data_IF_498647089328
#
_entry.id   IF_498647089328
#
_cell.length_a   1.000
_cell.length_b   1.000
_cell.length_c   1.000
_cell.angle_alpha   90.00
_cell.angle_beta   90.00
_cell.angle_gamma   90.00
#
_symmetry.space_group_name_H-M   'P 1'
#
loop_
_entity.id
_entity.type
_entity.pdbx_description
1 polymer ?
#
# COMPACT_ATOMS: atom_id res chain seq x y z
N UNK A 1 -21.42 -10.77 25.03
CA UNK A 1 -20.55 -9.45 24.03
C UNK A 1 -20.69 -8.34 25.16
N UNK A 2 -19.39 -7.89 26.08
CA UNK A 2 -19.27 -7.01 27.33
C UNK A 2 -19.60 -5.89 26.20
N UNK A 3 -20.61 -5.23 26.59
CA UNK A 3 -21.36 -3.77 26.35
C UNK A 3 -20.16 -2.89 25.80
N UNK A 4 -19.70 -2.86 25.05
CA UNK A 4 -19.09 -1.37 24.73
C UNK A 4 -19.49 -0.11 25.39
N UNK A 5 -18.97 0.82 26.16
CA UNK A 5 -19.12 2.09 26.24
C UNK A 5 -18.79 3.08 25.47
N UNK A 6 -19.93 3.93 24.69
CA UNK A 6 -19.35 4.34 23.40
C UNK A 6 -19.36 5.42 23.89
N UNK A 7 -18.22 6.20 23.60
CA UNK A 7 -17.99 7.87 23.36
C UNK A 7 -19.08 8.75 23.48
N UNK A 8 -19.85 9.43 24.52
CA UNK A 8 -20.75 10.22 24.73
C UNK A 8 -21.08 11.38 23.64
N UNK A 9 -20.15 11.91 22.87
CA UNK A 9 -20.02 12.99 22.30
C UNK A 9 -20.18 13.05 20.39
N UNK A 10 -19.60 11.58 20.24
CA UNK A 10 -19.47 10.90 18.58
C UNK A 10 -20.69 10.59 18.21
N UNK A 11 -21.49 11.39 17.30
CA UNK A 11 -22.20 10.94 17.05
C UNK A 11 -22.62 10.79 15.08
N UNK A 12 -21.72 11.92 15.03
CA UNK A 12 -21.10 12.40 13.21
C UNK A 12 -19.65 11.83 13.14
N UNK A 13 -20.00 10.27 12.45
CA UNK A 13 -18.49 10.00 12.19
C UNK A 13 -18.33 10.10 10.28
N UNK A 14 -16.98 10.91 10.44
CA UNK A 14 -17.03 11.22 8.61
C UNK A 14 -15.31 10.46 8.70
N UNK A 15 -15.31 9.99 7.27
CA UNK A 15 -14.29 9.32 6.87
C UNK A 15 -13.66 9.73 5.52
N UNK A 16 -12.71 10.34 5.12
CA UNK A 16 -11.93 11.27 4.42
C UNK A 16 -11.38 9.83 3.58
N UNK A 17 -11.70 9.39 2.26
CA UNK A 17 -11.18 8.34 1.25
C UNK A 17 -11.91 7.46 1.26
N UNK A 18 -12.13 6.72 -0.20
CA UNK A 18 -13.42 6.11 -0.38
C UNK A 18 -12.63 4.26 -1.29
N UNK A 19 -11.52 4.11 -0.25
CA UNK A 19 -10.52 2.87 -0.71
C UNK A 19 -10.78 1.96 0.78
N UNK A 20 -9.69 1.20 0.88
CA UNK A 20 -10.14 -0.49 1.79
C UNK A 20 -10.25 0.68 3.23
N UNK A 21 -9.11 1.57 3.80
CA UNK A 21 -9.23 1.95 5.11
C UNK A 21 -10.46 2.12 5.50
N UNK A 22 -11.40 3.05 4.39
CA UNK A 22 -12.91 3.91 5.01
C UNK A 22 -13.64 2.13 4.80
N UNK A 23 -13.57 1.29 4.40
CA UNK A 23 -14.52 0.20 4.58
C UNK A 23 -14.55 -0.38 5.27
N UNK A 24 -12.94 -0.49 6.17
CA UNK A 24 -12.46 -1.37 6.83
C UNK A 24 -13.63 0.02 8.79
N UNK A 25 -12.88 1.00 8.43
CA UNK A 25 -13.84 1.64 9.32
C UNK A 25 -15.03 1.84 9.38
N UNK A 26 -15.88 1.58 8.34
CA UNK A 26 -17.58 1.51 7.95
C UNK A 26 -17.97 0.06 9.07
N UNK A 27 -17.20 -1.15 8.39
CA UNK A 27 -17.36 -2.31 8.66
C UNK A 27 -17.62 -2.52 10.40
N UNK A 28 -16.51 -2.08 10.73
CA UNK A 28 -15.71 -1.97 12.43
C UNK A 28 -16.82 -1.31 13.13
N UNK A 29 -17.18 0.03 12.57
CA UNK A 29 -18.40 0.66 13.60
C UNK A 29 -19.45 0.06 13.48
N UNK A 30 -20.32 -0.46 12.75
CA UNK A 30 -20.98 -1.09 12.53
C UNK A 30 -21.09 -2.31 13.23
N UNK A 31 -19.92 -2.69 13.35
CA UNK A 31 -19.67 -4.60 14.25
C UNK A 31 -19.85 -4.40 15.37
N UNK A 32 -19.09 -2.59 15.89
CA UNK A 32 -19.34 -2.84 17.54
C UNK A 32 -20.75 -2.15 17.84
N UNK A 33 -21.29 -1.73 16.77
CA UNK A 33 -22.83 -1.40 17.67
C UNK A 33 -22.60 0.07 17.17
N UNK A 34 -21.76 1.07 16.55
CA UNK A 34 -22.32 2.37 16.61
C UNK A 34 -23.51 2.63 15.31
N UNK A 35 -24.41 3.05 16.13
CA UNK A 35 -25.76 3.67 15.40
C UNK A 35 -25.63 5.11 15.36
N UNK A 36 -24.62 6.22 15.16
CA UNK A 36 -24.57 7.39 15.04
C UNK A 36 -24.23 7.56 13.33
N UNK A 37 -24.44 8.42 12.66
CA UNK A 37 -24.01 8.91 11.21
C UNK A 37 -22.91 8.51 11.00
N UNK A 38 -22.89 7.66 9.32
CA UNK A 38 -21.48 7.64 9.05
C UNK A 38 -21.39 8.09 7.32
N UNK A 39 -20.57 9.33 7.44
CA UNK A 39 -20.54 10.03 5.62
C UNK A 39 -18.49 9.55 5.38
N UNK A 40 -18.96 8.73 4.22
CA UNK A 40 -17.86 8.34 3.46
C UNK A 40 -17.54 9.27 2.09
N UNK A 41 -16.22 10.06 2.35
CA UNK A 41 -16.23 11.35 0.90
C UNK A 41 -15.03 10.83 0.36
N UNK A 42 -15.49 10.16 -0.92
CA UNK A 42 -14.43 9.89 -1.61
C UNK A 42 -14.31 10.72 -3.44
N UNK A 43 -12.38 10.98 -3.87
CA UNK A 43 -12.51 11.87 -4.77
C UNK A 43 -12.85 10.88 -5.96
N UNK A 44 -12.51 9.24 -6.15
CA UNK A 44 -12.98 8.91 -7.02
C UNK A 44 -14.41 8.38 -7.64
N UNK A 45 -15.10 8.69 -8.36
CA UNK A 45 -16.50 8.17 -9.40
C UNK A 45 -16.37 6.83 -8.93
N UNK A 46 -16.12 5.77 -8.72
CA UNK A 46 -16.36 4.75 -8.71
C UNK A 46 -16.37 4.27 -6.95
N UNK A 47 -17.43 3.23 -6.70
CA UNK A 47 -17.60 2.86 -5.43
C UNK A 47 -16.29 2.25 -4.80
N UNK A 48 -15.94 1.82 -3.55
CA UNK A 48 -14.84 1.55 -3.01
C UNK A 48 -14.68 -0.22 -3.62
N UNK A 49 -13.59 -0.12 -4.18
CA UNK A 49 -12.36 -1.54 -4.98
C UNK A 49 -11.33 -1.73 -4.47
N UNK A 50 -11.21 -3.80 -4.53
CA UNK A 50 -10.22 -3.67 -3.79
C UNK A 50 -9.16 -3.56 -4.90
N UNK A 51 -7.87 -2.65 -4.50
CA UNK A 51 -6.33 -2.38 -5.61
C UNK A 51 -5.64 -3.42 -6.07
N UNK A 52 -5.14 -4.32 -5.39
CA UNK A 52 -4.44 -5.58 -5.05
C UNK A 52 -4.50 -6.29 -6.03
N UNK A 53 -5.60 -6.58 -6.72
CA UNK A 53 -5.73 -7.02 -8.26
C UNK A 53 -5.69 -6.09 -9.46
N UNK A 54 -5.08 -4.73 -9.28
CA UNK A 54 -5.23 -3.96 -10.27
C UNK A 54 -3.89 -3.98 -11.22
N UNK A 55 -3.03 -4.58 -10.55
CA UNK A 55 -1.35 -4.83 -10.78
C UNK A 55 -0.86 -6.20 -11.41
N UNK A 56 -2.35 -7.18 -11.19
CA UNK A 56 -1.99 -8.86 -11.36
C UNK A 56 -3.13 -9.12 -12.12
N UNK A 57 -4.01 -9.40 -11.93
CA UNK A 57 -5.17 -11.13 -12.54
C UNK A 57 -6.37 -9.42 -13.29
N UNK A 58 -6.24 -8.01 -12.74
CA UNK A 58 -7.03 -7.35 -13.94
C UNK A 58 -6.07 -6.92 -15.03
N UNK A 59 -5.03 -6.74 -14.69
CA UNK A 59 -4.50 -6.49 -15.82
C UNK A 59 -4.27 -7.59 -17.43
N UNK A 60 -4.11 -9.16 -16.62
CA UNK A 60 -3.89 -10.31 -17.48
C UNK A 60 -5.51 -10.71 -17.90
N UNK A 61 -6.55 -10.31 -17.49
CA UNK A 61 -7.94 -11.17 -17.67
C UNK A 61 -8.96 -9.81 -18.30
N UNK A 62 -9.94 -10.06 -18.95
CA UNK A 62 -11.03 -9.36 -18.72
C UNK A 62 -12.27 -9.02 -17.77
N UNK A 63 -11.67 -9.17 -16.62
CA UNK A 63 -13.12 -9.52 -15.68
C UNK A 63 -12.15 -7.66 -14.90
N UNK A 64 -13.73 -6.91 -14.87
CA UNK A 64 -13.54 -6.01 -13.95
C UNK A 64 -13.19 -6.39 -12.46
N UNK A 65 -12.23 -5.82 -11.65
CA UNK A 65 -12.13 -5.95 -9.91
C UNK A 65 -13.30 -5.99 -9.21
N UNK A 66 -13.63 -6.76 -8.40
CA UNK A 66 -14.47 -7.45 -7.28
C UNK A 66 -14.74 -5.97 -6.36
N UNK A 67 -15.63 -5.49 -6.64
CA UNK A 67 -16.45 -4.07 -5.66
C UNK A 67 -15.47 -4.68 -4.28
N UNK A 68 -14.82 -4.21 -3.25
CA UNK A 68 -14.67 -4.56 -1.25
C UNK A 68 -16.71 -4.90 -1.36
N UNK A 69 -17.28 -5.77 -1.11
CA UNK A 69 -18.31 -6.25 -1.28
C UNK A 69 -19.34 -5.20 -0.11
N UNK A 70 -18.40 -5.01 0.87
CA UNK A 70 -19.31 -4.00 2.21
C UNK A 70 -20.03 -3.27 2.25
N UNK A 71 -20.14 -2.22 1.19
CA UNK A 71 -20.68 -1.14 0.86
C UNK A 71 -21.57 -1.07 -0.31
N UNK A 72 -21.59 -2.20 -0.98
CA UNK A 72 -22.85 -2.51 -1.72
C UNK A 72 -24.41 -2.24 -0.89
N UNK A 73 -24.37 -2.65 -0.27
CA UNK A 73 -25.15 -2.75 1.26
C UNK A 73 -25.28 -1.36 1.98
N UNK A 74 -24.68 -0.21 1.71
CA UNK A 74 -24.04 0.87 2.75
C UNK A 74 -25.31 1.71 2.89
N UNK A 75 -26.75 1.75 1.91
CA UNK A 75 -27.79 2.41 2.28
C UNK A 75 -28.57 1.38 3.59
N UNK A 76 -28.47 0.09 3.47
CA UNK A 76 -28.89 -0.47 4.80
C UNK A 76 -28.05 -0.74 5.87
N UNK A 77 -27.06 0.13 5.98
CA UNK A 77 -26.02 0.45 7.07
C UNK A 77 -26.44 1.78 7.87
N UNK A 78 -27.55 2.61 7.19
CA UNK A 78 -26.96 3.43 7.13
C UNK A 78 -25.80 4.63 6.91
N UNK A 79 -25.48 4.44 5.52
CA UNK A 79 -24.17 5.15 5.40
C UNK A 79 -24.39 5.94 4.21
N UNK A 80 -23.93 7.20 4.11
CA UNK A 80 -23.72 7.85 3.13
C UNK A 80 -22.47 8.47 2.52
N UNK A 81 -22.40 7.91 1.30
CA UNK A 81 -21.15 7.32 0.08
C UNK A 81 -21.22 8.35 -0.36
N UNK A 82 -20.57 9.68 -0.63
CA UNK A 82 -20.50 10.58 -1.57
C UNK A 82 -18.93 10.29 -2.52
N UNK A 83 -19.02 9.42 -3.66
CA UNK A 83 -18.00 9.63 -4.74
C UNK A 83 -17.92 10.73 -5.57
N UNK A 84 -16.69 10.72 -6.26
CA UNK A 84 -16.55 12.04 -6.66
C UNK A 84 -16.74 13.28 -6.38
N UNK A 85 -16.77 13.39 -4.69
CA UNK A 85 -16.44 14.61 -4.27
C UNK A 85 -14.89 14.27 -3.55
N UNK A 86 -14.44 15.89 -3.55
CA UNK A 86 -13.03 15.79 -2.80
C UNK A 86 -13.50 16.21 -1.89
N UNK A 87 -12.54 15.75 -0.89
CA UNK A 87 -11.80 17.09 0.15
C UNK A 87 -11.00 17.78 0.05
N UNK A 88 -11.41 19.22 0.35
CA UNK A 88 -10.32 20.29 0.15
C UNK A 88 -9.91 20.89 0.93
N UNK A 89 -10.47 21.02 2.40
CA UNK A 89 -9.55 21.44 3.64
C UNK A 89 -10.37 20.61 4.77
N UNK A 90 -9.62 20.57 5.89
CA UNK A 90 -10.46 20.28 7.06
C UNK A 90 -10.39 21.44 8.32
N UNK A 91 -11.35 21.95 8.60
CA UNK A 91 -11.71 23.31 9.35
C UNK A 91 -11.67 21.93 11.19
N UNK A 92 -10.59 22.30 11.53
CA UNK A 92 -10.97 21.81 12.96
C UNK A 92 -11.77 22.56 13.71
N UNK A 93 -11.72 24.09 13.67
CA UNK A 93 -12.17 24.95 14.70
C UNK A 93 -13.61 24.38 14.59
N UNK A 94 -14.21 24.66 13.63
CA UNK A 94 -15.67 24.64 13.43
C UNK A 94 -16.05 22.82 13.15
N UNK A 95 -15.03 22.11 13.00
CA UNK A 95 -15.73 20.71 12.93
C UNK A 95 -15.96 20.30 11.41
N UNK A 96 -15.72 21.02 10.74
CA UNK A 96 -15.93 21.03 9.33
C UNK A 96 -14.89 20.51 8.15
N UNK A 97 -15.61 19.07 7.15
CA UNK A 97 -14.44 18.69 6.50
C UNK A 97 -15.17 19.53 4.94
N UNK A 98 -14.77 20.64 4.27
CA UNK A 98 -14.99 21.34 3.39
C UNK A 98 -14.39 20.51 1.68
N UNK A 99 -15.61 19.86 1.57
CA UNK A 99 -15.62 19.44 -0.16
C UNK A 99 -16.45 20.32 -0.92
N UNK A 100 -15.92 19.63 -2.46
CA UNK A 100 -16.26 19.80 -3.76
C UNK A 100 -17.77 20.07 -4.09
N UNK A 101 -18.35 19.50 -2.51
CA UNK A 101 -19.96 19.37 -2.56
C UNK A 101 -20.59 19.56 -1.25
N UNK A 102 -20.14 21.10 -0.80
CA UNK A 102 -20.79 21.29 0.28
C UNK A 102 -19.80 21.05 1.53
N UNK A 103 -19.80 21.62 2.65
CA UNK A 103 -19.51 21.03 3.83
C UNK A 103 -20.06 19.93 4.67
N UNK A 104 -19.47 19.04 5.40
CA UNK A 104 -19.56 17.98 6.22
C UNK A 104 -19.09 18.20 7.73
N UNK A 105 -19.89 18.56 8.68
CA UNK A 105 -20.01 18.57 10.11
C UNK A 105 -19.70 16.84 10.14
N UNK A 106 -18.57 17.20 11.60
CA UNK A 106 -18.22 16.03 12.36
C UNK A 106 -17.98 16.00 13.82
N UNK A 107 -18.23 15.00 14.41
CA UNK A 107 -17.58 14.47 15.77
C UNK A 107 -16.50 13.93 15.40
N UNK A 108 -15.93 13.62 14.87
CA UNK A 108 -14.90 12.53 14.98
C UNK A 108 -14.65 12.18 13.43
N UNK A 109 -13.52 12.93 12.47
CA UNK A 109 -13.17 12.49 11.59
C UNK A 109 -11.57 11.28 11.12
N UNK A 110 -12.16 10.27 10.35
CA UNK A 110 -11.06 9.15 10.37
C UNK A 110 -10.63 10.26 8.55
N UNK A 111 -9.15 10.05 8.68
CA UNK A 111 -8.42 10.90 7.45
C UNK A 111 -7.77 8.84 7.04
N UNK A 112 -8.25 8.96 5.69
CA UNK A 112 -8.65 7.41 4.99
C UNK A 112 -7.85 7.98 3.28
N UNK A 113 -7.05 9.26 3.30
CA UNK A 113 -7.18 9.21 2.07
C UNK A 113 -5.71 8.19 1.21
N UNK A 114 -4.97 7.37 2.16
CA UNK A 114 -4.22 6.85 1.67
C UNK A 114 -2.74 7.93 1.17
N UNK A 115 -2.12 7.10 -0.47
CA UNK A 115 -1.18 7.96 -0.67
C UNK A 115 -1.50 8.29 -2.57
N UNK A 116 -0.73 8.91 -3.04
CA UNK A 116 -0.72 9.09 -4.39
C UNK A 116 0.55 9.18 -5.13
N UNK A 117 0.37 8.54 -6.29
CA UNK A 117 2.14 7.98 -6.95
C UNK A 117 2.54 9.12 -7.37
N UNK A 118 4.07 8.80 -7.00
CA UNK A 118 4.95 9.58 -7.23
C UNK A 118 5.04 9.88 -8.86
N UNK A 119 4.95 11.80 -8.75
CA UNK A 119 5.36 11.64 -10.24
C UNK A 119 7.02 11.66 -11.07
N UNK A 120 6.94 11.07 -11.99
CA UNK A 120 8.34 11.06 -13.09
C UNK A 120 9.02 12.87 -13.25
N UNK A 121 9.57 12.99 -12.12
CA UNK A 121 10.31 14.53 -12.74
C UNK A 121 11.39 15.17 -13.81
N UNK A 122 11.09 14.42 -14.60
CA UNK A 122 11.72 14.63 -16.30
C UNK A 122 10.70 15.34 -17.45
N UNK A 123 11.54 15.52 -18.35
CA UNK A 123 10.61 16.28 -19.35
C UNK A 123 10.13 15.01 -20.16
N UNK A 124 8.60 15.37 -20.80
CA UNK A 124 7.91 14.43 -20.98
C UNK A 124 7.26 13.05 -20.44
N UNK A 125 7.27 13.01 -19.07
CA UNK A 125 6.47 12.48 -18.11
C UNK A 125 5.00 12.67 -18.25
N UNK A 126 4.49 13.67 -18.92
CA UNK A 126 3.18 13.78 -19.14
C UNK A 126 2.78 13.12 -20.35
N UNK A 127 3.80 12.86 -21.53
CA UNK A 127 3.44 12.31 -22.76
C UNK A 127 2.55 10.85 -22.32
N UNK A 128 1.25 10.79 -24.07
CA UNK A 128 0.40 9.70 -23.88
C UNK A 128 1.00 8.32 -23.93
N UNK A 129 0.68 7.70 -22.85
CA UNK A 129 1.29 6.24 -22.77
C UNK A 129 2.39 6.32 -21.63
N UNK A 130 2.89 7.68 -21.27
CA UNK A 130 3.34 7.61 -20.04
C UNK A 130 2.33 7.53 -18.82
N UNK A 131 2.08 6.50 -17.35
CA UNK A 131 0.88 6.52 -16.83
C UNK A 131 1.87 5.79 -15.25
N UNK A 132 0.72 6.53 -14.16
CA UNK A 132 1.35 5.57 -12.88
C UNK A 132 0.23 4.26 -13.01
N UNK A 133 0.09 3.14 -12.18
CA UNK A 133 -0.75 2.60 -11.72
C UNK A 133 -1.48 2.67 -10.22
N UNK A 134 -2.48 3.09 -10.17
CA UNK A 134 -2.73 3.30 -8.54
C UNK A 134 -4.12 3.31 -8.50
N UNK A 135 -5.11 3.83 -9.36
CA UNK A 135 -6.67 3.29 -9.64
C UNK A 135 -6.79 2.61 -10.64
N UNK A 136 -8.70 2.11 -10.35
CA UNK A 136 -9.27 1.47 -11.67
C UNK A 136 -8.78 1.98 -13.36
N UNK A 137 -9.23 3.49 -13.13
CA UNK A 137 -8.90 4.06 -14.51
C UNK A 137 -7.46 3.77 -14.85
N UNK A 138 -6.26 3.94 -14.28
CA UNK A 138 -5.00 3.91 -14.75
C UNK A 138 -5.15 2.30 -14.77
N UNK A 139 -5.78 1.44 -14.19
CA UNK A 139 -5.22 -0.04 -14.69
C UNK A 139 -5.91 -0.12 -16.09
N UNK A 140 -7.34 0.15 -16.10
CA UNK A 140 -7.95 0.32 -17.61
C UNK A 140 -6.89 0.77 -18.96
N UNK A 141 -6.62 1.41 -18.43
CA UNK A 141 -5.64 2.25 -19.56
C UNK A 141 -4.38 1.39 -19.70
N UNK A 142 -3.62 1.00 -18.80
CA UNK A 142 -2.59 0.21 -18.92
C UNK A 142 -3.19 -1.38 -19.40
N UNK A 143 -4.33 -1.64 -19.14
CA UNK A 143 -4.43 -3.15 -20.03
C UNK A 143 -5.12 -2.92 -21.09
N UNK A 144 -5.44 -1.87 -21.57
CA UNK A 144 -5.72 -1.26 -22.95
C UNK A 144 -4.61 -1.10 -24.14
N UNK A 145 -3.87 -0.73 -22.97
CA UNK A 145 -2.25 -0.49 -24.02
C UNK A 145 -1.43 -1.60 -23.60
N UNK A 146 -1.85 -2.96 -23.29
CA UNK A 146 -1.06 -4.17 -22.62
C UNK A 146 -1.25 -4.95 -23.78
N UNK A 147 -0.76 -4.94 -24.88
CA UNK A 147 -0.92 -6.00 -26.06
C UNK A 147 0.65 -6.95 -26.19
N UNK A 148 0.52 -7.85 -27.14
CA UNK A 148 1.16 -8.81 -27.60
C UNK A 148 2.18 -8.12 -28.80
N UNK A 149 3.98 -7.99 -28.54
CA UNK A 149 4.91 -7.70 -28.63
C UNK A 149 5.10 -6.04 -28.48
N UNK A 150 4.20 -5.29 -27.70
CA UNK A 150 4.51 -4.20 -27.82
C UNK A 150 5.62 -4.20 -26.43
N UNK A 151 6.33 -2.88 -26.44
CA UNK A 151 7.26 -2.79 -25.42
C UNK A 151 7.35 -1.56 -24.35
N UNK A 152 7.10 -2.49 -23.43
CA UNK A 152 7.10 -2.01 -22.17
C UNK A 152 8.11 -1.23 -21.48
N UNK A 153 8.44 -0.07 -21.25
CA UNK A 153 9.22 0.17 -20.13
C UNK A 153 8.26 0.58 -18.74
N UNK A 154 8.64 -0.13 -17.94
CA UNK A 154 8.36 -0.42 -16.11
C UNK A 154 9.58 0.89 -15.65
N UNK A 155 8.98 1.81 -15.06
CA UNK A 155 10.21 2.35 -13.81
C UNK A 155 10.08 2.42 -12.51
N UNK A 156 10.84 1.82 -11.77
CA UNK A 156 10.89 1.35 -10.69
C UNK A 156 10.42 -0.27 -10.32
N UNK A 157 11.66 -1.26 -9.79
CA UNK A 157 11.55 -2.70 -9.47
C UNK A 157 11.07 -2.53 -8.12
N UNK A 158 10.46 -1.95 -7.63
CA UNK A 158 9.43 -1.88 -6.23
C UNK A 158 8.33 -3.26 -6.87
N UNK A 159 7.50 -3.17 -5.41
CA UNK A 159 6.26 -3.90 -5.50
C UNK A 159 5.29 -4.29 -6.55
N UNK A 160 4.77 -3.34 -6.57
CA UNK A 160 4.11 -2.81 -8.15
C UNK A 160 4.70 -3.27 -9.68
N UNK A 161 5.52 -2.53 -9.21
CA UNK A 161 6.70 -2.52 -10.74
C UNK A 161 6.90 -4.11 -11.24
N UNK A 162 7.28 -4.54 -10.39
CA UNK A 162 7.60 -6.06 -10.49
C UNK A 162 6.29 -6.74 -10.77
N UNK A 163 4.94 -6.30 -10.04
CA UNK A 163 3.78 -7.17 -10.53
C UNK A 163 3.29 -6.63 -12.21
N UNK A 164 3.86 -5.27 -12.54
CA UNK A 164 3.40 -5.11 -13.96
C UNK A 164 4.18 -5.29 -15.01
N UNK A 165 5.76 -5.84 -14.46
CA UNK A 165 6.46 -6.32 -15.50
C UNK A 165 5.96 -7.56 -15.61
N UNK A 166 5.47 -9.05 -14.47
CA UNK A 166 5.20 -10.18 -14.47
C UNK A 166 3.95 -9.81 -15.63
N UNK A 167 3.11 -9.06 -15.34
CA UNK A 167 1.71 -9.02 -16.29
C UNK A 167 1.97 -9.13 -17.26
N UNK A 168 2.72 -7.58 -17.84
CA UNK A 168 3.09 -7.95 -18.84
C UNK A 168 3.63 -8.55 -19.73
N UNK A 169 4.70 -9.34 -19.05
CA UNK A 169 4.73 -10.47 -19.35
C UNK A 169 4.35 -11.90 -20.34
N UNK A 170 3.41 -12.19 -18.68
CA UNK A 170 2.02 -12.62 -19.21
C UNK A 170 1.20 -12.63 -20.49
N UNK A 171 1.37 -11.08 -21.02
CA UNK A 171 0.78 -10.64 -21.86
C UNK A 171 1.32 -11.05 -23.11
N UNK A 172 2.52 -11.21 -23.08
CA UNK A 172 3.46 -11.86 -24.44
C UNK A 172 3.79 -10.11 -24.65
N UNK A 173 4.47 -9.15 -23.97
CA UNK A 173 4.80 -8.31 -24.23
C UNK A 173 6.30 -7.77 -24.04
N UNK A 174 7.04 -7.27 -24.72
CA UNK A 174 8.98 -6.73 -24.36
C UNK A 174 8.80 -6.20 -23.09
N UNK A 175 9.63 -6.63 -21.83
CA UNK A 175 9.42 -5.56 -20.59
C UNK A 175 10.70 -5.14 -20.74
N UNK A 176 11.10 -3.81 -20.63
CA UNK A 176 12.42 -3.45 -19.63
C UNK A 176 11.84 -2.64 -18.46
N UNK A 177 12.79 -3.57 -17.23
CA UNK A 177 12.44 -3.01 -15.80
C UNK A 177 13.35 -2.40 -15.70
N UNK A 178 13.49 -0.88 -14.85
CA UNK A 178 14.71 0.29 -14.51
C UNK A 178 14.30 0.23 -13.28
N UNK A 179 15.58 0.22 -12.86
CA UNK A 179 15.44 0.43 -11.41
C UNK A 179 16.99 1.08 -11.17
N UNK A 180 16.79 2.52 -9.98
CA UNK A 180 17.41 3.57 -9.71
C UNK A 180 19.04 2.57 -8.89
N UNK A 181 18.18 1.95 -7.96
CA UNK A 181 19.34 1.00 -6.67
C UNK A 181 19.90 -0.12 -7.51
N UNK A 182 20.50 -0.20 -6.99
CA UNK A 182 21.69 -1.43 -7.81
C UNK A 182 21.21 -2.81 -7.70
N UNK A 183 20.10 -2.80 -6.48
CA UNK A 183 19.10 -4.41 -6.83
C UNK A 183 17.73 -3.49 -6.77
N UNK A 184 16.74 -4.46 -6.80
CA UNK A 184 15.14 -4.36 -6.82
C UNK A 184 14.95 -4.70 -5.31
N UNK A 185 13.79 -3.47 -4.97
CA UNK A 185 13.85 -3.98 -3.35
C UNK A 185 14.50 -4.04 -2.61
N UNK A 186 16.26 -3.72 -2.49
CA UNK A 186 17.40 -3.77 -1.58
C UNK A 186 16.70 -3.58 0.10
N UNK A 187 15.68 -2.19 -0.23
CA UNK A 187 15.49 -1.32 0.80
C UNK A 187 14.82 -1.87 1.80
N UNK A 188 14.15 -3.11 1.08
CA UNK A 188 12.51 -3.55 1.65
C UNK A 188 12.71 -4.89 2.39
N UNK A 189 13.63 -5.56 1.58
CA UNK A 189 14.02 -6.91 2.00
C UNK A 189 15.69 -7.73 1.75
N UNK A 190 16.29 -6.35 1.84
CA UNK A 190 17.90 -6.74 1.85
C UNK A 190 18.34 -7.52 0.81
N UNK A 191 19.96 -7.41 0.91
CA UNK A 191 20.40 -7.76 -0.39
C UNK A 191 20.43 -8.78 -0.95
N UNK A 192 20.93 -9.33 0.12
CA UNK A 192 20.89 -11.53 -0.42
C UNK A 192 18.99 -11.65 -0.26
N UNK A 193 18.33 -11.29 -0.29
CA UNK A 193 17.10 -11.55 -1.23
C UNK A 193 16.35 -10.82 -2.53
N UNK A 194 16.99 -9.46 -2.18
CA UNK A 194 17.34 -8.86 -3.74
C UNK A 194 17.96 -9.32 -4.82
N UNK A 195 18.60 -9.92 -4.49
CA UNK A 195 19.81 -10.58 -5.51
C UNK A 195 18.93 -11.95 -6.51
N UNK A 196 17.73 -12.25 -5.12
CA UNK A 196 16.90 -13.92 -5.68
C UNK A 196 16.20 -12.98 -6.46
N UNK A 197 15.24 -12.08 -6.42
CA UNK A 197 14.24 -11.15 -7.02
C UNK A 197 14.62 -10.91 -8.41
N UNK A 198 16.09 -10.05 -8.66
CA UNK A 198 16.60 -9.62 -9.79
C UNK A 198 16.83 -10.92 -10.16
N UNK A 199 16.81 -12.30 -10.01
CA UNK A 199 17.23 -13.35 -10.79
C UNK A 199 15.76 -14.09 -11.33
N UNK A 200 14.99 -13.53 -10.74
CA UNK A 200 13.50 -13.93 -11.13
C UNK A 200 13.21 -13.23 -12.02
N UNK A 201 13.17 -12.12 -11.63
CA UNK A 201 13.03 -11.12 -13.17
C UNK A 201 13.78 -11.65 -14.31
N UNK A 202 14.67 -11.50 -14.76
CA UNK A 202 15.73 -12.37 -15.70
C UNK A 202 15.30 -13.44 -16.22
N UNK A 203 15.07 -14.37 -15.41
CA UNK A 203 14.64 -15.67 -15.61
C UNK A 203 12.87 -15.79 -16.53
N UNK A 204 12.28 -15.06 -16.17
CA UNK A 204 11.13 -14.85 -16.60
C UNK A 204 11.47 -13.80 -17.90
N UNK A 205 12.10 -13.64 -18.64
CA UNK A 205 12.71 -13.12 -19.75
C UNK A 205 12.42 -11.01 -19.92
N UNK A 206 12.77 -10.47 -18.47
CA UNK A 206 12.28 -8.99 -18.48
C UNK A 206 13.88 -8.33 -18.17
N UNK A 207 14.20 -7.63 -19.27
CA UNK A 207 14.97 -6.85 -19.33
C UNK A 207 15.56 -5.75 -17.82
N UNK A 208 16.10 -6.76 -16.92
CA UNK A 208 15.97 -5.81 -15.53
C UNK A 208 17.64 -5.04 -15.54
N UNK A 209 17.30 -3.48 -15.65
CA UNK A 209 18.73 -2.46 -15.93
C UNK A 209 18.49 -1.75 -14.66
N UNK A 210 19.53 -2.15 -13.99
CA UNK A 210 19.38 -1.76 -12.16
C UNK A 210 21.10 -0.49 -12.52
N UNK A 211 20.58 0.57 -11.22
CA UNK A 211 21.70 1.28 -11.03
C UNK A 211 21.62 2.21 -12.25
N UNK A 212 20.30 2.64 -13.05
CA UNK A 212 19.93 3.37 -14.20
C UNK A 212 18.63 4.03 -14.15
N UNK A 213 18.68 5.19 -14.47
CA UNK A 213 17.53 5.98 -14.38
C UNK A 213 17.11 6.90 -15.51
N UNK A 214 16.10 7.36 -15.91
CA UNK A 214 15.05 7.88 -16.88
C UNK A 214 15.91 9.86 -16.86
N UNK A 215 16.03 9.45 -17.49
CA UNK A 215 16.51 11.13 -18.33
C UNK A 215 15.55 11.96 -19.42
N UNK A 216 15.00 11.72 -19.94
CA UNK A 216 13.81 12.32 -21.02
C UNK A 216 12.93 11.13 -21.24
N UNK A 217 11.78 10.98 -21.14
CA UNK A 217 10.34 10.57 -22.50
C UNK A 217 10.36 11.85 -23.24
N UNK A 218 10.41 10.90 -24.47
CA UNK A 218 10.66 11.92 -25.98
C UNK A 218 9.68 10.83 -26.69
N UNK A 219 8.64 11.54 -27.51
CA UNK A 219 7.67 10.92 -28.65
C UNK A 219 7.21 12.60 -28.99
N UNK A 220 5.80 12.43 -30.25
CA UNK A 220 5.37 12.71 -30.58
C UNK A 220 3.66 13.12 -29.82
N UNK A 221 3.78 13.84 -29.07
CA UNK A 221 1.92 13.80 -28.31
C UNK A 221 2.43 12.41 -27.74
N UNK A 222 2.81 11.08 -27.86
CA UNK A 222 3.00 10.14 -26.78
C UNK A 222 4.13 9.62 -26.77
N UNK A 223 4.27 8.63 -26.34
CA UNK A 223 5.71 8.19 -25.67
C UNK A 223 6.24 7.30 -27.10
N UNK A 224 7.18 7.63 -27.58
CA UNK A 224 8.21 6.54 -28.28
C UNK A 224 9.45 6.32 -28.08
N UNK A 225 9.84 6.50 -27.10
CA UNK A 225 11.34 6.47 -26.36
C UNK A 225 11.56 7.40 -25.06
N UNK A 226 12.45 5.94 -24.00
CA UNK A 226 12.84 6.59 -22.79
C UNK A 226 14.46 6.73 -22.97
N UNK A 227 14.89 7.85 -22.63
CA UNK A 227 16.18 8.00 -22.75
C UNK A 227 16.94 7.88 -21.07
N UNK A 228 17.70 6.83 -21.22
CA UNK A 228 18.62 6.82 -19.85
C UNK A 228 19.31 8.08 -19.87
N UNK A 229 20.01 7.86 -18.53
CA UNK A 229 20.89 8.84 -18.11
C UNK A 229 22.38 8.27 -17.99
N UNK A 230 22.31 6.52 -18.75
CA UNK A 230 23.80 6.28 -19.91
C UNK A 230 23.92 6.77 -20.93
N UNK A 231 22.73 7.21 -21.81
CA UNK A 231 23.06 8.00 -23.15
C UNK A 231 22.10 7.20 -23.57
N UNK A 232 22.13 5.92 -23.49
CA UNK A 232 21.18 5.09 -24.35
C UNK A 232 19.73 5.49 -24.34
N UNK A 233 19.21 5.55 -25.34
CA UNK A 233 17.83 5.20 -25.70
C UNK A 233 16.87 3.69 -26.13
N UNK A 234 15.52 3.30 -25.16
CA UNK A 234 14.73 2.55 -25.25
C UNK A 234 13.89 2.44 -26.05
N UNK A 235 13.25 1.99 -27.23
CA UNK A 235 12.03 2.56 -27.95
C UNK A 235 11.08 1.80 -26.81
N UNK A 236 9.41 2.57 -26.49
CA UNK A 236 8.65 2.27 -25.46
C UNK A 236 7.12 2.54 -26.23
N UNK A 237 6.53 1.94 -26.66
CA UNK A 237 5.20 2.07 -26.86
C UNK A 237 4.39 2.49 -25.23
N UNK A 238 4.67 1.92 -24.11
CA UNK A 238 3.81 2.09 -22.74
C UNK A 238 5.17 2.63 -21.97
N UNK A 239 4.91 3.58 -20.68
CA UNK A 239 5.62 3.49 -19.86
C UNK A 239 4.70 3.49 -18.79
N UNK A 240 4.76 2.27 -17.86
CA UNK A 240 4.11 2.13 -16.51
C UNK A 240 5.23 3.15 -14.76
N UNK A 241 4.98 3.86 -14.45
CA UNK A 241 5.83 4.51 -13.37
C UNK A 241 5.25 4.09 -12.40
N UNK A 242 6.16 3.14 -11.13
CA UNK A 242 6.13 2.63 -10.19
C UNK A 242 7.19 3.56 -9.20
N UNK A 243 7.36 4.58 -8.99
CA UNK A 243 8.91 5.11 -8.35
C UNK A 243 8.29 5.20 -7.09
N UNK A 244 7.07 4.53 -6.25
CA UNK A 244 6.64 5.07 -5.36
C UNK A 244 5.55 6.08 -5.00
N UNK A 245 5.10 6.12 -3.45
CA UNK A 245 4.13 7.24 -3.37
C UNK A 245 4.34 8.17 -2.23
N UNK A 246 3.71 9.14 -2.52
CA UNK A 246 3.51 10.07 -1.31
C UNK A 246 2.20 10.07 -0.27
N UNK A 247 2.07 10.49 0.60
CA UNK A 247 0.70 10.35 1.36
C UNK A 247 0.03 11.54 1.07
N UNK A 248 -1.32 11.43 0.57
CA UNK A 248 -1.93 12.37 0.22
C UNK A 248 -2.90 13.23 1.18
N UNK A 249 -1.94 14.29 2.01
CA UNK A 249 -2.25 15.04 3.12
C UNK A 249 -1.99 16.44 2.29
N UNK A 250 -2.35 16.60 1.21
CA UNK A 250 -2.24 18.12 0.85
C UNK A 250 -3.48 18.89 1.24
N UNK A 251 -4.39 18.28 1.32
CA UNK A 251 -5.69 18.71 1.84
C UNK A 251 -5.74 19.48 3.44
N UNK A 252 -4.93 18.88 3.82
CA UNK A 252 -4.52 19.14 5.35
C UNK A 252 -3.78 20.70 5.76
N UNK A 253 -3.84 20.97 4.61
CA UNK A 253 -2.93 22.46 5.06
C UNK A 253 -3.65 23.47 5.47
N UNK A 254 -3.04 23.90 6.30
CA UNK A 254 -3.46 25.02 7.77
C UNK A 254 -4.59 24.22 8.34
N UNK A 255 -4.92 23.16 8.69
CA UNK A 255 -5.81 22.73 9.81
C UNK A 255 -5.61 22.65 11.39
N UNK A 256 -4.31 22.34 11.52
CA UNK A 256 -3.14 22.54 12.56
C UNK A 256 -3.04 20.73 12.69
N UNK A 257 -3.71 20.11 11.86
CA UNK A 257 -2.97 18.48 12.18
C UNK A 257 -1.32 18.83 11.17
N UNK A 258 -0.55 17.78 12.35
CA UNK A 258 0.91 17.57 11.97
C UNK A 258 0.84 16.62 10.68
N UNK A 259 1.80 16.68 9.75
CA UNK A 259 1.98 15.88 9.01
C UNK A 259 3.63 15.96 8.74
N UNK A 260 3.92 14.73 8.53
CA UNK A 260 5.59 14.49 8.66
C UNK A 260 5.41 13.24 7.60
N UNK A 261 5.72 12.78 6.20
CA UNK A 261 5.55 11.47 5.81
C UNK A 261 4.44 10.91 5.94
N UNK A 262 3.26 11.59 5.82
CA UNK A 262 1.95 11.01 6.72
C UNK A 262 1.54 11.75 7.69
N UNK A 263 0.28 11.85 7.87
CA UNK A 263 -0.79 12.18 9.42
C UNK A 263 0.42 11.75 10.81
N UNK A 264 0.92 12.53 11.03
CA UNK A 264 1.74 12.40 12.61
C UNK A 264 0.72 11.97 13.79
N UNK A 265 -0.05 11.04 14.11
CA UNK A 265 -0.58 10.19 15.23
C UNK A 265 0.13 9.95 16.30
N UNK A 266 -0.48 9.45 17.09
CA UNK A 266 -0.17 8.98 18.63
C UNK A 266 0.28 7.08 18.25
N UNK A 267 0.42 6.61 19.56
CA UNK A 267 0.21 4.90 19.37
C UNK A 267 -1.52 4.82 18.83
N UNK A 268 -2.20 5.56 19.64
CA UNK A 268 -3.91 5.52 19.16
C UNK A 268 -4.14 5.93 18.00
N UNK A 269 -3.61 5.83 17.11
CA UNK A 269 -3.82 6.39 15.58
C UNK A 269 -4.50 7.86 15.23
N UNK A 270 -4.57 8.33 16.85
CA UNK A 270 -5.10 10.11 16.94
C UNK A 270 -4.17 11.16 16.34
N UNK A 271 -4.41 11.74 15.73
CA UNK A 271 -3.20 13.06 15.39
C UNK A 271 -3.04 13.71 16.21
N UNK A 272 -1.99 14.99 15.97
CA UNK A 272 -2.07 16.05 16.94
C UNK A 272 -3.05 16.96 17.52
N UNK A 273 -4.65 16.48 16.69
CA UNK A 273 -5.90 17.22 16.99
C UNK A 273 -6.78 16.54 17.40
N UNK A 274 -7.37 16.59 18.14
CA UNK A 274 -8.41 15.77 19.27
C UNK A 274 -9.46 15.57 18.79
N UNK A 275 -10.04 14.24 18.27
CA UNK A 275 -10.98 13.93 17.37
C UNK A 275 -10.64 13.32 15.83
N UNK A 276 -9.37 13.75 15.33
CA UNK A 276 -9.32 13.68 14.11
C UNK A 276 -8.18 12.40 14.38
N UNK A 277 -8.23 10.97 13.38
CA UNK A 277 -7.20 10.16 13.07
C UNK A 277 -7.14 9.75 12.07
N UNK A 278 -5.92 9.08 11.44
CA UNK A 278 -5.67 8.62 10.29
C UNK A 278 -5.64 6.69 10.58
N UNK A 279 -5.77 6.43 8.84
CA UNK A 279 -5.92 4.70 8.50
C UNK A 279 -5.47 4.57 7.42
N UNK A 280 -4.50 3.63 7.42
CA UNK A 280 -3.61 3.22 6.07
C UNK A 280 -2.09 3.76 6.02
N UNK A 281 -2.20 4.10 4.88
CA UNK A 281 -0.77 4.39 3.79
C UNK A 281 -0.73 5.98 4.36
N UNK A 282 -1.75 6.44 4.61
CA UNK A 282 -1.91 7.87 4.86
C UNK A 282 -1.23 8.04 6.68
N UNK A 283 -1.53 7.18 7.61
CA UNK A 283 -0.82 7.24 8.58
C UNK A 283 0.47 6.83 9.19
N UNK A 284 0.67 7.82 9.92
CA UNK A 284 2.48 7.55 10.30
C UNK A 284 1.95 7.41 11.96
N UNK A 285 2.57 6.44 12.63
CA UNK A 285 2.60 6.42 14.11
C UNK A 285 3.65 5.94 14.84
N UNK A 286 4.17 5.72 16.00
CA UNK A 286 4.62 5.19 17.33
C UNK A 286 4.66 3.56 17.18
N UNK A 287 4.86 2.95 16.55
CA UNK A 287 4.35 1.08 16.72
C UNK A 287 4.90 0.26 17.46
N UNK A 288 4.07 0.08 18.42
CA UNK A 288 4.44 0.03 19.88
C UNK A 288 5.08 -1.74 20.20
N UNK A 289 4.88 -2.16 18.82
CA UNK A 289 5.98 -3.62 18.17
C UNK A 289 6.99 -3.68 17.99
N UNK A 290 7.81 -2.57 17.29
CA UNK A 290 9.12 -1.95 17.32
C UNK A 290 9.60 -0.67 17.57
N UNK A 291 9.01 0.09 18.93
CA UNK A 291 9.05 1.55 19.19
C UNK A 291 9.39 2.45 18.26
N UNK A 292 9.30 1.96 16.75
CA UNK A 292 9.78 3.25 15.68
C UNK A 292 8.61 3.74 14.64
N UNK A 293 8.84 4.76 14.84
CA UNK A 293 7.78 5.86 13.48
C UNK A 293 7.50 4.78 12.28
N UNK A 294 6.43 4.56 12.44
CA UNK A 294 6.21 3.93 11.06
C UNK A 294 5.07 4.52 10.24
N UNK A 295 4.74 4.05 8.99
CA UNK A 295 3.97 4.21 8.05
C UNK A 295 3.62 2.98 6.91
N UNK A 296 3.10 2.19 7.09
CA UNK A 296 2.81 0.89 6.61
C UNK A 296 1.84 1.29 5.53
N UNK A 297 2.19 0.72 4.40
CA UNK A 297 1.91 0.81 2.84
C UNK A 297 0.93 -0.95 2.79
N UNK A 298 0.43 -1.27 3.65
CA UNK A 298 0.06 -2.70 3.61
C UNK A 298 -1.05 -2.81 3.37
N UNK A 299 -1.87 -3.72 2.62
CA UNK A 299 -3.43 -3.93 2.55
C UNK A 299 -4.01 -4.74 4.46
N UNK A 300 -3.10 -5.33 4.79
CA UNK A 300 -3.68 -5.77 6.24
C UNK A 300 -3.28 -5.22 7.37
N UNK A 301 -2.70 -4.54 6.98
CA UNK A 301 -2.51 -3.42 8.45
C UNK A 301 -3.55 -2.66 8.40
N UNK A 302 -3.74 -2.17 7.40
CA UNK A 302 -5.26 -1.02 7.43
C UNK A 302 -6.30 -1.34 8.01
N UNK A 303 -6.72 -3.25 7.59
CA UNK A 303 -7.57 -3.60 8.60
C UNK A 303 -7.56 -3.11 10.36
N UNK A 304 -6.35 -3.50 10.46
CA UNK A 304 -5.57 -3.82 11.83
C UNK A 304 -5.86 -2.13 12.65
N UNK A 305 -5.49 -1.46 11.47
CA UNK A 305 -5.51 0.12 12.15
C UNK A 305 -6.71 0.94 12.05
N UNK A 306 -7.66 0.06 11.17
CA UNK A 306 -9.11 1.01 10.99
C UNK A 306 -9.53 0.04 12.26
N UNK A 307 -9.61 -0.91 13.00
CA UNK A 307 -10.48 -1.24 13.84
C UNK A 307 -9.36 -1.08 15.52
N UNK A 308 -8.77 0.26 15.19
CA UNK A 308 -8.01 0.31 16.19
C UNK A 308 -8.55 1.72 16.61
N UNK A 309 -8.49 1.98 15.18
CA UNK A 309 -9.38 3.96 15.01
C UNK A 309 -10.43 4.07 15.42
N UNK A 310 -11.23 2.94 15.15
CA UNK A 310 -12.64 2.74 14.96
C UNK A 310 -13.11 2.41 16.79
N UNK A 311 -12.12 2.05 17.66
CA UNK A 311 -12.15 1.73 19.35
C UNK A 311 -11.52 3.00 19.66
N UNK A 312 -10.82 3.55 19.02
CA UNK A 312 -10.18 4.89 19.81
C UNK A 312 -11.16 6.15 19.69
N UNK A 313 -12.30 6.13 18.62
CA UNK A 313 -12.79 7.29 17.99
C UNK A 313 -14.23 7.55 18.89
N UNK A 314 -14.61 5.99 19.24
CA UNK A 314 -16.20 6.08 19.19
C UNK A 314 -15.89 5.34 20.45
N UNK A 315 -15.48 4.69 21.19
CA UNK A 315 -15.56 4.29 22.39
C UNK A 315 -14.55 5.00 23.49
N UNK A 316 -14.79 4.81 24.97
CA UNK A 316 -13.72 4.88 26.06
C UNK A 316 -13.32 4.16 26.53
N UNK A 317 -13.00 3.39 25.85
CA UNK A 317 -11.68 1.90 25.76
C UNK A 317 -10.77 2.33 25.42
N UNK A 318 -9.92 2.78 24.78
CA UNK A 318 -9.23 3.29 24.19
C UNK A 318 -7.62 2.34 24.06
N UNK A 319 -6.82 1.55 22.90
CA UNK A 319 -6.13 0.67 22.91
C UNK A 319 -5.19 1.22 21.87
N UNK A 320 -3.65 0.96 22.36
CA UNK A 320 -2.32 1.11 21.18
C UNK A 320 -2.68 0.27 19.97
N UNK A 321 -2.33 0.69 18.60
CA UNK A 321 -2.36 0.32 17.61
C UNK A 321 -0.87 -0.65 17.79
N UNK A 322 -0.81 -1.74 17.54
CA UNK A 322 0.50 -2.62 17.75
C UNK A 322 0.27 -3.60 16.76
N UNK A 323 1.45 -3.42 15.44
CA UNK A 323 1.26 -3.98 14.28
C UNK A 323 2.05 -4.61 14.08
N UNK A 324 2.89 -6.28 13.89
CA UNK A 324 3.08 -6.75 13.00
C UNK A 324 3.37 -6.89 11.42
N UNK A 325 4.18 -5.71 10.95
CA UNK A 325 3.82 -5.66 9.59
C UNK A 325 4.19 -7.05 9.09
N UNK A 326 2.68 -6.71 7.73
CA UNK A 326 2.78 -7.91 7.22
C UNK A 326 2.39 -7.61 5.83
N UNK A 327 2.84 -8.29 4.47
CA UNK A 327 2.88 -7.59 2.82
C UNK A 327 3.16 -9.11 2.24
N UNK A 328 1.87 -9.14 1.21
CA UNK A 328 2.26 -9.95 0.05
C UNK A 328 2.34 -9.58 -1.25
N UNK A 329 2.85 -9.87 -2.30
CA UNK A 329 3.20 -9.97 -3.83
C UNK A 329 3.33 -11.11 -4.62
N UNK A 330 2.92 -10.89 -5.85
CA UNK A 330 2.98 -12.17 -6.65
C UNK A 330 3.50 -11.82 -8.05
N UNK A 331 4.70 -12.39 -8.38
CA UNK A 331 5.25 -12.27 -9.36
C UNK A 331 5.63 -13.57 -10.54
N UNK A 332 5.30 -13.71 -11.54
CA UNK A 332 5.26 -14.57 -12.81
C UNK A 332 4.77 -16.18 -11.91
N UNK A 333 3.88 -16.07 -11.55
CA UNK A 333 2.94 -16.70 -10.32
C UNK A 333 3.55 -17.34 -9.25
N UNK A 334 4.66 -17.08 -8.68
CA UNK A 334 5.54 -16.87 -7.58
C UNK A 334 5.01 -15.98 -6.42
N UNK A 335 4.69 -16.10 -5.17
CA UNK A 335 4.17 -15.77 -4.13
C UNK A 335 5.65 -15.23 -3.04
N UNK A 336 5.64 -13.69 -2.98
CA UNK A 336 6.25 -13.25 -2.09
C UNK A 336 5.81 -12.77 -0.54
N UNK A 337 6.33 -12.91 0.48
CA UNK A 337 5.87 -12.75 1.80
C UNK A 337 6.93 -12.16 2.20
N UNK A 338 6.53 -10.84 3.33
CA UNK A 338 7.21 -10.61 3.97
C UNK A 338 6.11 -10.41 5.30
N UNK A 339 6.84 -10.74 6.41
CA UNK A 339 6.59 -10.59 8.23
C UNK A 339 7.33 -9.55 8.37
N UNK A 340 6.90 -8.75 9.75
CA UNK A 340 8.21 -8.27 10.22
C UNK A 340 8.56 -6.85 9.67
N UNK A 341 10.22 -7.16 9.49
CA UNK A 341 10.87 -6.00 9.14
C UNK A 341 12.17 -6.67 8.72
N UNK A 342 12.80 -6.30 7.73
CA UNK A 342 14.45 -7.03 7.53
C UNK A 342 15.42 -6.38 7.89
N UNK A 343 16.36 -7.05 8.22
CA UNK A 343 17.82 -6.84 9.30
C UNK A 343 19.01 -7.02 8.30
N UNK A 344 20.23 -6.55 8.88
CA UNK A 344 21.15 -7.44 8.41
C UNK A 344 21.77 -9.10 8.42
N UNK A 345 21.33 -8.76 10.11
CA UNK A 345 21.48 -10.59 10.02
C UNK A 345 20.75 -11.15 9.79
N UNK A 346 20.99 -11.81 8.25
CA UNK A 346 19.84 -12.72 7.43
C UNK A 346 20.39 -14.05 7.47
N UNK A 347 19.53 -14.84 7.66
CA UNK A 347 19.75 -16.53 7.51
C UNK A 347 19.00 -17.02 6.37
N UNK A 348 19.22 -17.46 5.21
CA UNK A 348 18.49 -17.97 4.08
C UNK A 348 18.41 -19.56 4.25
N UNK A 349 17.36 -20.53 3.68
CA UNK A 349 16.92 -21.68 3.80
C UNK A 349 16.48 -21.93 1.99
N UNK A 350 17.26 -23.15 1.56
CA UNK A 350 16.64 -22.55 0.11
C UNK A 350 17.85 -22.98 -1.03
N UNK A 351 17.72 -23.75 -2.00
CA UNK A 351 19.07 -24.45 -2.30
C UNK A 351 18.99 -23.49 -3.54
N UNK A 352 18.41 -22.83 -3.98
CA UNK A 352 18.72 -22.44 -5.74
C UNK A 352 18.36 -21.02 -5.63
N UNK A 353 18.81 -20.50 -6.82
CA UNK A 353 18.30 -18.55 -7.19
C UNK A 353 16.88 -19.16 -7.70
N UNK A 354 16.10 -19.89 -8.71
CA UNK A 354 14.81 -19.71 -8.66
C UNK A 354 13.66 -20.89 -7.77
N UNK A 355 14.68 -21.61 -6.31
CA UNK A 355 14.05 -22.22 -5.88
C UNK A 355 13.40 -21.31 -4.80
N UNK A 356 12.17 -22.21 -4.13
CA UNK A 356 11.26 -22.13 -3.03
C UNK A 356 11.94 -21.38 -1.69
N UNK A 357 12.23 -20.29 -0.77
CA UNK A 357 13.36 -20.27 -0.29
C UNK A 357 12.53 -19.46 1.06
N UNK A 358 13.18 -19.36 2.17
CA UNK A 358 12.57 -18.40 3.10
C UNK A 358 14.41 -17.66 3.90
N UNK A 359 13.85 -16.43 4.14
CA UNK A 359 14.82 -15.66 4.91
C UNK A 359 14.44 -15.38 6.44
N UNK A 360 15.53 -15.29 6.91
CA UNK A 360 14.75 -15.06 8.49
C UNK A 360 15.65 -14.04 9.08
N UNK A 361 15.66 -13.05 9.57
CA UNK A 361 16.25 -11.87 9.89
C UNK A 361 16.41 -11.66 11.28
N UNK A 362 17.16 -11.19 11.75
CA UNK A 362 18.14 -11.05 13.41
C UNK A 362 18.68 -9.58 13.26
N UNK A 363 18.08 -9.07 14.28
CA UNK A 363 18.49 -8.23 15.03
C UNK A 363 18.70 -8.32 16.74
N UNK A 364 19.81 -7.86 16.96
CA UNK A 364 20.58 -7.80 18.64
C UNK A 364 20.57 -9.53 18.97
N UNK A 365 20.09 -10.75 18.13
CA UNK A 365 19.26 -12.08 18.57
C UNK A 365 18.02 -12.30 18.74
N UNK A 366 17.20 -11.04 18.58
CA UNK A 366 15.61 -11.46 18.01
C UNK A 366 15.27 -11.72 16.42
N UNK A 367 14.58 -12.54 16.43
CA UNK A 367 13.71 -12.72 14.91
C UNK A 367 12.78 -11.87 14.97
N UNK A 368 13.42 -9.99 13.95
CA UNK A 368 12.36 -9.38 13.74
C UNK A 368 11.56 -9.51 12.44
N UNK A 369 12.01 -10.65 11.39
CA UNK A 369 10.94 -10.68 10.25
C UNK A 369 11.57 -12.09 9.72
N UNK A 370 10.72 -12.32 8.35
CA UNK A 370 10.68 -13.76 7.55
C UNK A 370 10.67 -12.80 6.15
N UNK A 371 11.13 -13.48 5.41
CA UNK A 371 10.46 -12.72 4.02
C UNK A 371 10.76 -14.23 3.26
N UNK A 372 9.92 -14.81 2.82
CA UNK A 372 9.50 -16.23 2.03
C UNK A 372 8.94 -15.69 0.58
N UNK A 373 10.01 -16.69 -0.32
CA UNK A 373 9.67 -17.14 -2.08
C UNK A 373 8.47 -18.45 -1.95
N UNK A 374 7.55 -18.42 -2.40
CA UNK A 374 6.45 -19.73 -1.90
C UNK A 374 6.80 -20.73 -0.91
N UNK A 375 6.56 -20.11 0.10
CA UNK A 375 7.16 -20.40 1.39
C UNK A 375 5.86 -19.89 2.25
N UNK A 376 4.31 -20.17 2.11
CA UNK A 376 3.33 -18.94 2.77
C UNK A 376 3.46 -19.90 4.22
N UNK A 377 3.52 -20.98 4.40
CA UNK A 377 3.72 -21.85 5.47
C UNK A 377 4.38 -21.95 6.76
N UNK A 378 5.92 -21.46 5.68
CA UNK A 378 7.07 -21.61 6.81
C UNK A 378 7.15 -19.89 7.45
N UNK A 379 6.59 -19.10 6.32
CA UNK A 379 6.82 -17.29 7.15
C UNK A 379 5.24 -17.30 8.06
N UNK A 380 4.51 -18.15 7.90
CA UNK A 380 3.08 -17.81 9.13
C UNK A 380 3.59 -18.65 10.17
N UNK A 381 4.22 -20.18 10.24
CA UNK A 381 4.81 -20.64 11.28
C UNK A 381 5.59 -19.88 12.22
N UNK A 382 6.03 -18.67 12.00
CA UNK A 382 7.05 -17.86 12.46
C UNK A 382 6.43 -16.58 12.87
N UNK A 383 5.11 -16.37 12.63
CA UNK A 383 4.37 -14.91 13.45
C UNK A 383 4.17 -15.06 14.87
N UNK A 384 4.04 -16.39 15.42
CA UNK A 384 3.79 -15.73 17.32
C UNK A 384 5.21 -15.40 17.78
N UNK A 385 6.52 -15.79 17.16
CA UNK A 385 7.85 -15.78 17.08
C UNK A 385 7.88 -14.11 17.34
N UNK A 386 7.88 -13.53 16.08
CA UNK A 386 8.01 -12.16 15.18
C UNK A 386 7.21 -11.69 16.18
N UNK A 387 6.05 -11.82 16.61
CA UNK A 387 5.22 -10.78 16.75
C UNK A 387 5.76 -10.44 18.32
N UNK A 388 6.07 -11.49 18.83
CA UNK A 388 6.56 -11.25 20.36
C UNK A 388 8.13 -10.99 20.53
N UNK A 389 8.67 -10.46 19.47
CA UNK A 389 10.54 -10.36 19.23
C UNK A 389 11.32 -11.42 19.65
N UNK A 390 10.85 -12.68 19.77
CA UNK A 390 11.34 -13.84 20.69
C UNK A 390 12.99 -13.82 20.50
N UNK A 391 13.97 -14.18 21.41
CA UNK A 391 15.01 -14.89 21.07
C UNK A 391 15.59 -15.58 20.30
N UNK A 392 16.67 -15.83 19.31
CA UNK A 392 16.56 -16.90 18.26
C UNK A 392 16.39 -17.95 19.23
N UNK A 393 17.31 -17.96 20.62
CA UNK A 393 17.38 -19.34 21.31
C UNK A 393 16.06 -20.14 22.19
N UNK A 394 15.08 -18.89 22.27
CA UNK A 394 13.97 -19.43 22.62
C UNK A 394 13.30 -19.84 21.17
N UNK A 395 13.09 -19.83 20.24
CA UNK A 395 12.47 -20.15 18.90
C UNK A 395 12.85 -21.44 18.60
N UNK A 396 14.06 -21.73 19.16
CA UNK A 396 14.97 -22.77 19.03
C UNK A 396 14.32 -24.16 19.33
N UNK A 397 14.29 -23.14 21.10
CA UNK A 397 13.83 -24.17 22.01
C UNK A 397 11.80 -24.57 21.62
N UNK A 398 11.34 -23.53 21.47
CA UNK A 398 9.79 -23.76 21.04
C UNK A 398 9.73 -24.79 19.50
N UNK A 399 10.48 -25.03 18.88
CA UNK A 399 10.41 -25.83 17.90
C UNK A 399 10.37 -25.44 16.73
N UNK A 400 10.01 -23.59 16.42
CA UNK A 400 9.33 -22.78 15.79
C UNK A 400 10.38 -23.35 14.50
N UNK A 401 11.87 -23.38 14.61
CA UNK A 401 12.83 -23.29 13.70
C UNK A 401 12.75 -24.08 12.60
N UNK A 402 11.87 -25.04 12.80
CA UNK A 402 11.83 -26.33 11.66
C UNK A 402 10.99 -26.22 10.15
#
# INVERSE_FOLDING_TARGET
>A
MATMDFAPNVHRLVVVGGSLGAVRVVEEARRIGFEGEVTVISGEKHRPYDRPPLSKEFLVSDKEPSPITYLDDAESWGVNIRTGVTALSLDTRNRLVRTSDGDVPYDAVVIATGAEPRTLGVPGAELVGVTPLRTLDHARAVREAMQPGLRIVVVGAGFIGGEVASSARSRGADVTLLEAMPLPLVRAVGPLVAERLAYLHRENGVDLRTSTKVREIAGSGRVEKVRLDTGESLAADLVVVGIGVDPATGWLRGSGVAVSDGVACNPFLESTVPGVYAVGDVARWVNPWNGQASRLEHWTSTGEQAAAVVRNALTTDREPCSITPYFWSEWYGRRLQLLGEPADEVELSGTGTGDPFLAQYRNDGELVGAFGLDSPGRVMKLRGAIGERLSWQDMLKKGAAS
#
